data_IF_816038916210
#
_entry.id   IF_816038916210
#
_cell.length_a   1.000
_cell.length_b   1.000
_cell.length_c   1.000
_cell.angle_alpha   90.00
_cell.angle_beta   90.00
_cell.angle_gamma   90.00
#
_symmetry.space_group_name_H-M   'P 1'
#
loop_
_entity.id
_entity.type
_entity.pdbx_description
1 polymer ?
#
# COMPACT_ATOMS: atom_id res chain seq x y z
N UNK A 1 26.95 23.76 -12.38
CA UNK A 1 27.26 22.30 -12.28
C UNK A 1 26.14 21.41 -12.19
N UNK A 2 25.48 21.07 -13.09
CA UNK A 2 24.41 20.48 -13.44
C UNK A 2 24.17 18.72 -12.56
N UNK A 3 23.97 18.23 -11.49
CA UNK A 3 24.29 16.87 -11.51
C UNK A 3 22.97 16.37 -12.02
N UNK A 4 23.13 15.97 -13.50
CA UNK A 4 22.58 15.18 -14.37
C UNK A 4 22.84 13.25 -13.39
N UNK A 5 21.65 13.31 -12.78
CA UNK A 5 21.36 11.82 -12.33
C UNK A 5 20.96 11.01 -12.90
N UNK A 6 22.27 10.25 -13.76
CA UNK A 6 21.86 9.26 -14.36
C UNK A 6 20.87 8.22 -13.83
N UNK A 7 20.18 7.55 -14.50
CA UNK A 7 19.39 6.55 -13.77
C UNK A 7 20.28 4.99 -13.92
N UNK A 8 20.34 4.97 -12.44
CA UNK A 8 21.49 3.45 -11.99
C UNK A 8 21.16 2.41 -12.89
N UNK A 9 20.23 1.90 -12.97
CA UNK A 9 19.71 0.49 -13.42
C UNK A 9 18.51 0.99 -14.52
N UNK A 10 18.45 0.65 -15.93
CA UNK A 10 17.26 0.78 -16.54
C UNK A 10 16.90 -1.02 -16.44
N UNK A 11 17.63 -1.97 -16.09
CA UNK A 11 17.30 -3.51 -16.30
C UNK A 11 16.25 -3.61 -14.59
N UNK A 12 16.29 -2.83 -13.76
CA UNK A 12 15.78 -3.13 -12.48
C UNK A 12 14.03 -2.52 -13.27
N UNK A 13 14.30 -1.05 -13.88
CA UNK A 13 13.22 -0.86 -13.94
C UNK A 13 12.17 -1.93 -14.81
N UNK A 14 12.44 -2.16 -15.78
CA UNK A 14 12.32 -2.91 -17.06
C UNK A 14 11.78 -4.58 -16.18
N UNK A 15 12.67 -5.14 -15.27
CA UNK A 15 11.97 -6.19 -14.18
C UNK A 15 10.47 -5.96 -13.71
N UNK A 16 10.40 -4.51 -12.74
CA UNK A 16 9.65 -3.99 -12.17
C UNK A 16 8.28 -3.83 -13.08
N UNK A 17 8.42 -2.84 -13.90
CA UNK A 17 7.56 -2.83 -15.04
C UNK A 17 6.81 -4.37 -15.09
N UNK A 18 7.19 -5.38 -15.63
CA UNK A 18 6.72 -6.67 -15.90
C UNK A 18 6.34 -7.33 -15.17
N UNK A 19 6.82 -6.77 -13.92
CA UNK A 19 5.98 -8.05 -12.41
C UNK A 19 4.77 -6.79 -12.17
N UNK A 20 4.68 -5.76 -12.24
CA UNK A 20 3.47 -5.15 -11.05
C UNK A 20 2.84 -4.64 -11.96
N UNK A 21 3.53 -4.35 -13.55
CA UNK A 21 2.51 -3.91 -14.73
C UNK A 21 3.16 -2.21 -15.08
N UNK A 22 3.12 -1.59 -16.58
CA UNK A 22 3.44 -0.50 -16.73
C UNK A 22 2.14 0.49 -16.70
N UNK A 23 1.09 -0.15 -16.04
CA UNK A 23 0.12 0.41 -15.93
C UNK A 23 -0.87 0.96 -14.40
N UNK A 24 -1.19 1.88 -14.02
CA UNK A 24 -1.94 2.01 -13.12
C UNK A 24 -3.26 0.96 -13.73
N UNK A 25 -3.63 0.39 -11.95
CA UNK A 25 -4.80 -0.51 -12.61
C UNK A 25 -6.22 0.16 -11.83
N UNK A 26 -7.08 0.26 -12.54
CA UNK A 26 -8.00 0.70 -11.77
C UNK A 26 -9.36 -0.60 -12.06
N UNK A 27 -9.55 -0.79 -10.92
CA UNK A 27 -10.48 -2.17 -10.30
C UNK A 27 -11.94 -1.59 -10.05
N UNK A 28 -12.97 -1.76 -10.38
CA UNK A 28 -13.98 -0.92 -9.98
C UNK A 28 -15.19 -2.33 -9.68
N UNK A 29 -15.47 -2.40 -8.20
CA UNK A 29 -16.62 -3.47 -8.02
C UNK A 29 -17.83 -2.45 -7.01
N UNK A 30 -18.90 -2.65 -7.71
CA UNK A 30 -20.25 -1.59 -7.00
C UNK A 30 -19.31 -0.04 -6.75
N UNK A 31 -20.16 0.50 -5.75
CA UNK A 31 -19.26 1.39 -5.43
C UNK A 31 -17.78 1.70 -4.76
N UNK A 32 -17.35 0.62 -4.86
CA UNK A 32 -15.94 0.66 -4.55
C UNK A 32 -15.14 0.64 -5.87
N UNK A 33 -14.13 1.86 -5.91
CA UNK A 33 -12.81 1.73 -6.34
C UNK A 33 -11.47 1.51 -5.89
N UNK A 34 -10.72 0.54 -6.06
CA UNK A 34 -9.49 0.13 -5.75
C UNK A 34 -8.79 0.63 -7.08
N UNK A 35 -7.73 1.13 -6.63
CA UNK A 35 -6.18 2.30 -7.49
C UNK A 35 -5.30 1.26 -7.41
N UNK A 36 -4.40 0.50 -7.67
CA UNK A 36 -3.42 0.15 -7.88
C UNK A 36 -2.41 1.12 -8.46
N UNK A 37 -1.96 1.64 -7.51
CA UNK A 37 -0.66 2.46 -7.14
C UNK A 37 0.95 1.27 -6.84
N UNK A 38 1.98 2.44 -7.90
CA UNK A 38 3.29 1.86 -7.84
C UNK A 38 4.28 2.70 -7.56
N UNK A 39 4.01 3.45 -5.90
CA UNK A 39 4.47 4.45 -6.34
C UNK A 39 6.11 4.48 -5.86
N UNK A 40 7.15 4.34 -6.76
CA UNK A 40 8.32 4.91 -5.94
C UNK A 40 8.74 6.29 -5.42
N UNK A 41 9.59 6.38 -4.56
CA UNK A 41 9.37 7.66 -4.13
C UNK A 41 10.47 8.30 -5.31
N UNK A 42 10.28 8.15 -6.29
CA UNK A 42 11.32 9.07 -7.80
C UNK A 42 10.47 9.76 -8.44
N UNK A 43 10.87 10.98 -8.61
CA UNK A 43 9.33 11.93 -8.69
C UNK A 43 9.17 12.12 -10.36
N UNK A 44 10.52 11.35 -11.24
CA UNK A 44 10.17 11.43 -12.64
C UNK A 44 9.65 10.11 -12.99
N UNK A 45 9.14 9.12 -12.16
CA UNK A 45 7.67 7.59 -12.43
C UNK A 45 7.04 8.29 -11.67
N UNK A 46 6.59 9.17 -10.51
CA UNK A 46 5.19 10.19 -10.30
C UNK A 46 4.63 10.52 -11.00
N UNK A 47 5.39 11.13 -11.89
CA UNK A 47 5.06 12.60 -13.07
C UNK A 47 4.08 11.81 -14.26
N UNK A 48 4.73 10.74 -14.85
CA UNK A 48 4.48 9.79 -16.08
C UNK A 48 2.59 9.15 -15.61
N UNK A 49 2.78 8.35 -14.43
CA UNK A 49 1.99 7.12 -13.90
C UNK A 49 0.92 8.47 -13.24
N UNK A 50 0.76 9.90 -12.66
CA UNK A 50 -0.43 11.36 -12.36
C UNK A 50 -0.82 11.46 -13.82
N UNK A 51 0.18 11.79 -15.34
CA UNK A 51 -0.75 12.09 -16.29
C UNK A 51 -1.32 10.72 -16.77
N UNK A 52 -1.17 9.81 -16.72
CA UNK A 52 -1.66 8.05 -16.75
C UNK A 52 -3.15 8.08 -16.17
N UNK A 53 -3.06 8.44 -15.05
CA UNK A 53 -3.86 8.48 -13.64
C UNK A 53 -4.77 8.94 -13.91
N UNK A 54 -4.22 10.98 -14.12
CA UNK A 54 -5.57 11.72 -14.47
C UNK A 54 -6.59 11.79 -16.03
N UNK A 55 -5.79 10.92 -16.78
CA UNK A 55 -6.44 10.71 -18.16
C UNK A 55 -7.44 9.54 -18.00
N UNK A 56 -6.95 8.86 -16.64
CA UNK A 56 -8.04 8.18 -16.80
C UNK A 56 -9.46 7.96 -15.66
N UNK A 57 -9.25 9.24 -14.92
CA UNK A 57 -9.90 9.68 -13.95
C UNK A 57 -10.41 10.93 -14.41
N UNK A 58 -10.13 11.74 -14.90
CA UNK A 58 -10.54 13.06 -15.32
C UNK A 58 -11.85 12.87 -16.36
N UNK A 59 -11.98 11.74 -17.47
CA UNK A 59 -13.02 11.76 -18.14
C UNK A 59 -14.06 11.14 -17.39
N UNK A 60 -13.93 11.16 -15.89
CA UNK A 60 -15.37 9.79 -15.26
C UNK A 60 -15.43 10.14 -13.96
N UNK A 61 -17.10 10.92 -13.98
CA UNK A 61 -17.38 11.61 -12.43
C UNK A 61 -17.05 10.59 -11.54
N UNK A 62 -16.53 11.24 -10.35
CA UNK A 62 -16.31 10.43 -9.07
C UNK A 62 -17.74 9.88 -8.44
N UNK A 63 -17.53 8.53 -9.12
CA UNK A 63 -18.96 8.19 -9.11
C UNK A 63 -19.17 6.92 -7.41
N UNK A 64 -17.78 6.54 -7.48
CA UNK A 64 -17.59 5.84 -6.05
C UNK A 64 -17.57 6.52 -4.96
N UNK A 65 -18.00 5.70 -4.06
CA UNK A 65 -18.54 6.47 -2.59
C UNK A 65 -17.19 5.61 -1.60
N UNK A 66 -16.38 5.07 -2.10
CA UNK A 66 -15.12 4.64 -1.84
C UNK A 66 -14.20 4.48 -2.41
N UNK A 67 -13.20 5.33 -1.97
CA UNK A 67 -11.90 4.32 -2.84
C UNK A 67 -10.54 4.18 -2.18
N UNK A 68 -10.44 3.06 -2.23
CA UNK A 68 -9.09 2.12 -1.73
C UNK A 68 -7.48 2.55 -2.79
N UNK A 69 -6.82 2.93 -2.20
CA UNK A 69 -5.38 2.92 -2.83
C UNK A 69 -4.53 1.82 -2.41
N UNK A 70 -3.90 0.94 -3.63
CA UNK A 70 -3.10 0.39 -2.86
C UNK A 70 -1.57 0.72 -3.35
N UNK A 71 -1.05 0.26 -2.37
CA UNK A 71 0.68 1.06 -2.80
C UNK A 71 1.51 0.06 -2.29
N UNK A 72 2.69 -0.62 -2.78
CA UNK A 72 3.97 -1.17 -2.26
C UNK A 72 4.48 -0.80 -1.01
N UNK A 73 5.06 0.67 -1.29
CA UNK A 73 6.24 1.96 -0.48
C UNK A 73 5.18 2.56 0.93
N UNK A 74 5.71 3.32 1.34
CA UNK A 74 4.87 3.95 2.33
C UNK A 74 4.52 5.10 1.57
N UNK A 75 3.11 5.94 1.65
CA UNK A 75 3.28 7.03 0.62
C UNK A 75 2.82 8.55 1.57
N UNK A 76 2.64 7.90 3.25
CA UNK A 76 2.14 8.91 4.07
C UNK A 76 3.37 9.29 5.04
N UNK A 77 4.95 8.17 5.25
CA UNK A 77 5.56 8.70 6.50
C UNK A 77 6.50 9.56 6.10
N UNK A 78 6.72 9.67 4.91
CA UNK A 78 7.91 10.69 4.07
C UNK A 78 7.26 11.91 2.96
N UNK A 79 5.86 12.04 2.84
CA UNK A 79 5.27 12.62 1.64
C UNK A 79 5.97 13.92 1.40
N UNK A 80 6.69 13.43 -0.12
CA UNK A 80 6.87 14.61 -0.79
C UNK A 80 5.69 15.51 -1.31
N UNK A 81 6.23 16.46 -2.15
CA UNK A 81 5.36 17.67 -2.54
C UNK A 81 4.52 16.74 -3.76
N UNK A 82 4.92 16.47 -4.17
CA UNK A 82 4.72 15.38 -5.75
C UNK A 82 3.00 13.76 -5.15
N UNK A 83 4.07 13.65 -4.03
CA UNK A 83 3.05 12.29 -3.60
C UNK A 83 1.39 12.57 -2.27
N UNK A 84 2.27 14.28 -1.86
CA UNK A 84 0.70 14.72 -1.48
C UNK A 84 -0.06 15.38 -2.71
N UNK A 85 0.71 16.10 -3.53
CA UNK A 85 -0.48 16.51 -4.57
C UNK A 85 -1.72 15.41 -5.61
N UNK A 86 -0.21 14.34 -5.59
CA UNK A 86 -1.58 13.06 -6.39
C UNK A 86 -2.49 12.56 -5.09
N UNK A 87 -1.70 12.40 -4.16
CA UNK A 87 -2.86 11.72 -2.76
C UNK A 87 -4.20 12.46 -2.57
N UNK A 88 -3.91 14.13 -2.83
CA UNK A 88 -5.09 14.90 -2.68
C UNK A 88 -6.62 14.92 -3.80
N UNK A 89 -5.36 14.97 -5.58
CA UNK A 89 -6.05 14.78 -6.48
C UNK A 89 -7.04 13.39 -6.62
N UNK A 90 -6.20 12.38 -5.85
CA UNK A 90 -6.83 11.03 -5.97
C UNK A 90 -8.09 11.08 -5.52
N UNK A 91 -8.19 11.70 -4.66
CA UNK A 91 -9.13 11.93 -3.18
C UNK A 91 -9.68 10.66 -2.58
N UNK A 92 -8.36 10.21 -2.59
CA UNK A 92 -8.54 8.87 -1.64
C UNK A 92 -9.25 8.36 -0.01
N UNK A 93 -10.00 7.85 0.25
CA UNK A 93 -10.62 7.37 1.47
C UNK A 93 -9.32 6.87 2.19
N UNK A 94 -8.80 5.58 1.71
CA UNK A 94 -8.14 4.41 2.43
C UNK A 94 -7.07 4.03 1.43
N UNK A 95 -5.44 4.32 2.25
CA UNK A 95 -4.65 4.12 1.30
C UNK A 95 -3.69 2.23 2.07
N UNK A 96 -3.67 1.31 1.34
CA UNK A 96 -3.14 -0.30 2.17
C UNK A 96 -1.43 -0.39 1.05
N UNK A 97 -0.82 -0.23 2.44
CA UNK A 97 0.85 -0.94 1.65
C UNK A 97 1.30 -2.46 2.46
N UNK A 98 2.07 -2.97 2.27
CA UNK A 98 2.97 -4.20 2.96
C UNK A 98 4.48 -4.11 2.64
N UNK A 99 5.12 -3.57 2.51
CA UNK A 99 6.20 -3.78 2.61
C UNK A 99 7.30 -3.47 3.85
N UNK A 100 6.66 -2.65 4.78
CA UNK A 100 7.83 -2.58 6.34
C UNK A 100 7.63 -3.41 7.02
N UNK A 101 6.55 -4.73 6.46
CA UNK A 101 6.38 -5.96 7.29
C UNK A 101 5.80 -5.90 8.78
N UNK A 102 5.27 -4.74 8.93
CA UNK A 102 5.06 -3.90 10.45
C UNK A 102 3.57 -3.65 10.30
N UNK A 103 2.55 -4.22 10.91
CA UNK A 103 1.26 -3.55 11.19
C UNK A 103 1.58 -1.86 11.77
N UNK A 104 0.73 -0.89 11.39
CA UNK A 104 0.51 0.35 12.09
C UNK A 104 -0.20 0.83 11.16
N UNK A 105 -1.34 1.88 11.74
CA UNK A 105 -2.31 2.91 11.35
C UNK A 105 -1.34 4.24 11.01
N UNK A 106 -1.85 4.61 10.00
CA UNK A 106 -1.09 6.26 10.21
C UNK A 106 -2.42 7.03 9.65
N UNK A 107 -3.06 7.77 10.49
CA UNK A 107 -3.88 9.18 9.68
C UNK A 107 -3.31 10.62 9.31
N UNK A 108 -3.34 10.77 7.78
CA UNK A 108 -3.40 11.81 7.20
C UNK A 108 -4.14 12.48 7.37
N UNK A 109 -4.25 14.06 8.14
CA UNK A 109 -4.80 14.88 7.93
C UNK A 109 -4.70 16.00 6.14
N UNK A 110 -5.40 16.10 5.95
CA UNK A 110 -5.83 16.53 4.24
C UNK A 110 -5.90 17.92 4.31
N UNK A 111 -6.87 18.52 5.33
CA UNK A 111 -7.44 19.89 5.29
C UNK A 111 -7.25 20.23 7.23
N UNK A 112 -6.53 20.97 8.04
CA UNK A 112 -7.32 21.15 9.26
C UNK A 112 -8.73 21.27 9.32
N UNK A 113 -9.21 22.46 8.50
CA UNK A 113 -10.37 23.04 8.34
C UNK A 113 -11.54 21.92 7.98
N UNK A 114 -11.57 21.17 7.41
CA UNK A 114 -13.02 19.82 7.57
C UNK A 114 -12.46 18.64 7.59
N UNK A 115 -11.63 18.38 8.70
CA UNK A 115 -11.60 16.95 9.75
C UNK A 115 -11.82 15.49 8.49
N UNK A 116 -10.84 15.73 7.17
CA UNK A 116 -11.40 14.59 6.25
C UNK A 116 -9.40 13.97 6.78
N UNK A 117 -9.68 13.47 7.51
CA UNK A 117 -8.51 12.07 7.20
C UNK A 117 -8.66 11.08 6.45
N UNK A 118 -7.14 10.77 5.69
CA UNK A 118 -6.74 9.48 5.06
C UNK A 118 -6.28 8.93 6.06
N UNK A 119 -6.61 7.51 5.79
CA UNK A 119 -5.92 6.38 6.60
C UNK A 119 -4.75 5.83 5.83
N UNK A 120 -3.91 4.99 6.14
CA UNK A 120 -2.78 4.59 5.63
C UNK A 120 -2.78 3.60 6.38
N UNK A 121 -3.08 2.07 5.55
CA UNK A 121 -2.50 0.95 6.73
C UNK A 121 -1.48 0.31 6.07
N UNK A 122 -0.91 0.16 7.23
CA UNK A 122 0.52 -1.09 6.81
C UNK A 122 -0.06 -2.37 7.42
N UNK A 123 0.23 -3.64 6.21
CA UNK A 123 0.01 -4.42 6.58
C UNK A 123 1.40 -5.19 6.66
N UNK A 124 1.56 -6.46 7.71
CA UNK A 124 2.45 -6.86 8.01
C UNK A 124 2.45 -8.25 6.63
N UNK A 125 3.82 -8.41 6.16
CA UNK A 125 3.79 -9.48 5.01
C UNK A 125 3.54 -10.63 5.41
N UNK A 126 3.11 -11.62 4.73
CA UNK A 126 2.33 -13.48 4.97
C UNK A 126 3.95 -14.43 4.90
N UNK A 127 4.73 -13.75 4.10
CA UNK A 127 5.66 -15.05 3.92
C UNK A 127 6.72 -15.08 4.95
N UNK A 128 6.60 -16.57 4.89
CA UNK A 128 7.95 -17.10 5.57
C UNK A 128 9.04 -16.58 5.55
N UNK A 129 9.61 -16.44 4.53
CA UNK A 129 10.93 -16.48 3.37
C UNK A 129 11.53 -15.14 4.58
N UNK A 130 10.97 -14.08 4.99
CA UNK A 130 11.65 -12.99 5.22
C UNK A 130 11.50 -12.67 7.09
N UNK A 131 11.82 -13.86 7.37
CA UNK A 131 12.13 -13.96 8.94
C UNK A 131 11.21 -12.86 9.99
N UNK A 132 9.75 -13.01 9.72
CA UNK A 132 8.94 -12.24 10.33
C UNK A 132 8.38 -12.79 11.57
N UNK A 133 8.79 -12.22 12.82
CA UNK A 133 8.40 -13.11 13.85
C UNK A 133 6.95 -12.92 13.91
N UNK A 134 6.19 -12.08 13.73
CA UNK A 134 4.77 -11.46 13.87
C UNK A 134 4.02 -11.93 12.37
N UNK A 135 2.91 -12.12 12.10
CA UNK A 135 2.15 -11.90 11.42
C UNK A 135 1.05 -11.45 11.62
N UNK A 136 -0.22 -11.10 10.62
CA UNK A 136 -1.25 -10.99 10.71
C UNK A 136 -2.21 -11.18 9.57
N UNK A 137 -3.30 -11.40 9.68
CA UNK A 137 -4.10 -11.18 8.65
C UNK A 137 -5.02 -9.78 8.77
N UNK A 138 -5.69 -8.63 8.06
CA UNK A 138 -6.74 -7.86 8.00
C UNK A 138 -7.79 -8.02 7.68
N UNK A 139 -8.99 -7.72 7.61
CA UNK A 139 -10.27 -7.91 7.12
C UNK A 139 -11.04 -6.35 7.42
N UNK A 140 -11.20 -5.80 6.56
CA UNK A 140 -11.67 -4.74 5.91
C UNK A 140 -13.03 -4.87 5.40
N UNK A 141 -14.22 -4.41 6.44
CA UNK A 141 -15.57 -4.22 5.95
C UNK A 141 -16.22 -3.11 5.65
N UNK A 142 -16.26 -3.34 4.17
CA UNK A 142 -16.88 -1.94 3.52
C UNK A 142 -18.28 -1.49 3.22
N UNK A 143 -18.33 -0.70 3.77
CA UNK A 143 -20.33 -0.21 4.05
C UNK A 143 -20.38 0.98 3.42
N UNK A 144 -21.41 0.32 2.46
CA UNK A 144 -21.27 1.54 0.89
C UNK A 144 -22.41 2.37 0.94
N UNK A 145 -22.98 1.90 2.28
CA UNK A 145 -24.57 2.72 2.59
C UNK A 145 -23.90 3.70 3.33
N UNK A 146 -23.19 3.50 4.75
CA UNK A 146 -23.02 4.83 5.21
C UNK A 146 -20.98 5.05 5.09
N UNK A 147 -20.73 5.19 4.00
CA UNK A 147 -19.54 5.00 3.46
C UNK A 147 -18.45 5.04 5.03
N UNK A 148 -18.52 3.48 5.47
CA UNK A 148 -17.81 3.60 6.59
C UNK A 148 -17.11 2.44 6.11
N UNK A 149 -15.55 2.25 6.91
CA UNK A 149 -14.53 1.05 6.75
C UNK A 149 -14.34 0.51 8.14
N UNK A 150 -14.64 -1.00 8.50
CA UNK A 150 -14.52 -1.46 9.24
C UNK A 150 -13.18 -2.00 9.20
N UNK A 151 -12.15 -2.09 10.32
CA UNK A 151 -10.96 -2.81 10.00
C UNK A 151 -10.83 -3.85 11.44
N UNK A 152 -10.55 -5.22 10.73
CA UNK A 152 -10.69 -6.50 12.35
C UNK A 152 -8.57 -6.57 11.84
N UNK A 153 -8.16 -6.71 12.76
CA UNK A 153 -6.66 -7.22 12.38
C UNK A 153 -6.74 -9.01 13.57
N UNK A 154 -6.33 -10.23 12.54
CA UNK A 154 -6.14 -11.04 13.05
C UNK A 154 -4.73 -11.39 13.55
N UNK A 155 -3.82 -11.57 14.32
CA UNK A 155 -2.62 -11.29 14.91
C UNK A 155 -2.33 -12.84 14.78
N UNK A 156 -1.23 -13.24 14.21
CA UNK A 156 -0.79 -14.35 14.85
C UNK A 156 -0.03 -15.01 16.05
N UNK A 157 0.24 -16.05 16.64
CA UNK A 157 1.27 -16.32 17.55
C UNK A 157 2.88 -16.05 17.10
N UNK A 158 3.32 -15.98 17.84
CA UNK A 158 5.29 -15.70 17.84
C UNK A 158 5.50 -16.77 17.40
N UNK A 159 5.68 -16.55 16.20
CA UNK A 159 6.46 -18.14 15.28
C UNK A 159 7.65 -18.55 15.44
N UNK A 160 8.74 -17.44 16.25
CA UNK A 160 9.98 -18.30 16.73
C UNK A 160 9.61 -19.39 17.99
N UNK A 161 8.46 -18.90 18.40
CA UNK A 161 8.21 -19.56 20.14
C UNK A 161 8.15 -21.52 19.21
N UNK A 162 7.15 -21.57 18.39
CA UNK A 162 6.49 -22.49 17.52
C UNK A 162 7.82 -23.46 16.88
N UNK A 163 8.51 -22.36 16.43
CA UNK A 163 9.84 -22.68 15.83
C UNK A 163 11.00 -23.63 16.61
N UNK A 164 11.25 -23.58 17.54
CA UNK A 164 11.98 -23.88 18.75
C UNK A 164 11.24 -25.14 19.59
N UNK A 165 9.99 -25.20 19.58
CA UNK A 165 9.56 -26.36 20.37
C UNK A 165 9.69 -27.03 19.32
N UNK A 166 9.24 -26.90 17.93
CA UNK A 166 9.70 -28.40 16.57
C UNK A 166 10.85 -28.89 16.70
N UNK A 167 11.71 -28.02 16.89
CA UNK A 167 13.61 -28.33 16.99
C UNK A 167 13.51 -29.30 17.95
N UNK A 168 13.35 -28.37 19.59
CA UNK A 168 13.34 -29.18 20.41
C UNK A 168 12.80 -30.94 20.61
N UNK A 169 11.49 -31.03 20.05
CA UNK A 169 10.37 -32.10 19.88
C UNK A 169 11.21 -33.01 18.97
N UNK A 170 12.03 -32.01 17.68
CA UNK A 170 13.01 -33.32 17.00
C UNK A 170 14.06 -34.10 17.67
N UNK A 171 14.91 -32.89 18.22
CA UNK A 171 16.11 -33.35 18.97
C UNK A 171 15.69 -34.61 19.95
N UNK A 172 14.67 -34.59 20.98
CA UNK A 172 13.97 -35.44 21.86
C UNK A 172 13.86 -36.86 20.85
N UNK A 173 13.16 -36.33 19.98
CA UNK A 173 12.18 -38.16 18.67
C UNK A 173 13.74 -38.73 18.39
N UNK A 174 14.79 -38.13 17.97
CA UNK A 174 16.07 -38.49 17.25
C UNK A 174 17.02 -38.66 17.69
N UNK A 175 17.62 -38.42 19.15
CA UNK A 175 18.41 -38.99 20.26
C UNK A 175 18.00 -40.24 20.60
#
# INVERSE_FOLDING_TARGET
>A
MQIHCRDKQPILRQRFRNYFGRTITLYRQNDIEYLKLDIDMLESYVDDKRVAIMKQTQNRPLSSIFRIVLNHWPSLTHPTRFVKRLINELESNLILKGDSHHFYIFAYDRNLDQKRFIYEISISGCSYRMGVNRIGYIVLLLDSATKMAHLAIFPTPRRYISLYLYAAYWDLLFD
#
